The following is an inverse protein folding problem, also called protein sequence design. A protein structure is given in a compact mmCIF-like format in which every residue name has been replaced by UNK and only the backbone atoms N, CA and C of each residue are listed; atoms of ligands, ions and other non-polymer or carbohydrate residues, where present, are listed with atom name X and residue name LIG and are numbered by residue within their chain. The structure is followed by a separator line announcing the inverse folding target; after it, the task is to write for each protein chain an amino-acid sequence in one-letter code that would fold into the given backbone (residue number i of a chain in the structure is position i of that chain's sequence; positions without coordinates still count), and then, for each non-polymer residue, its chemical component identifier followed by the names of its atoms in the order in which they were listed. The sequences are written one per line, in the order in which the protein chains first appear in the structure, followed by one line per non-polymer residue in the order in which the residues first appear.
data_IF_299632535855
#
_entry.id   IF_299632535855
#
_cell.length_a   1.000
_cell.length_b   1.000
_cell.length_c   1.000
_cell.angle_alpha   90.00
_cell.angle_beta   90.00
_cell.angle_gamma   90.00
#
_symmetry.space_group_name_H-M   'P 1'
#
loop_
_entity.id
_entity.type
_entity.pdbx_description
1 polymer ?
#
# COMPACT_ATOMS: atom_id res chain seq x y z
N UNK A 1 23.02 -32.28 -22.15
CA UNK A 1 21.54 -31.99 -22.22
C UNK A 1 21.64 -30.85 -20.77
N UNK A 2 21.27 -29.52 -21.28
CA UNK A 2 20.87 -28.46 -19.72
C UNK A 2 20.08 -29.35 -18.81
N UNK A 3 20.69 -29.77 -17.85
CA UNK A 3 19.44 -30.07 -16.70
C UNK A 3 18.71 -28.78 -16.74
N UNK A 4 16.92 -29.35 -16.38
CA UNK A 4 16.03 -28.62 -16.49
C UNK A 4 16.50 -27.48 -14.78
N UNK A 5 16.57 -26.77 -14.36
CA UNK A 5 16.31 -26.18 -13.44
C UNK A 5 15.35 -26.55 -11.96
N UNK A 6 15.72 -26.78 -10.93
CA UNK A 6 14.74 -27.57 -9.85
C UNK A 6 13.56 -26.87 -9.88
N UNK A 7 12.44 -27.54 -10.36
CA UNK A 7 11.43 -26.24 -10.27
C UNK A 7 11.11 -26.44 -8.82
N UNK A 8 11.48 -24.95 -8.40
CA UNK A 8 11.25 -24.11 -7.15
C UNK A 8 9.86 -23.55 -7.22
N UNK A 9 8.87 -24.33 -5.95
CA UNK A 9 7.88 -23.66 -5.37
C UNK A 9 7.57 -22.29 -5.68
N UNK A 10 6.75 -21.72 -6.47
CA UNK A 10 6.59 -20.20 -6.53
C UNK A 10 6.28 -19.48 -5.53
N UNK A 11 5.69 -20.55 -4.34
CA UNK A 11 5.38 -19.84 -3.00
C UNK A 11 6.63 -19.75 -2.10
N UNK A 12 7.64 -20.58 -2.38
CA UNK A 12 8.70 -20.08 -1.45
C UNK A 12 9.66 -19.43 -2.42
N UNK A 13 9.14 -19.42 -3.38
CA UNK A 13 10.01 -18.12 -4.65
C UNK A 13 9.61 -17.01 -4.00
N UNK A 14 8.37 -16.61 -3.75
CA UNK A 14 7.51 -15.67 -3.37
C UNK A 14 8.34 -14.91 -1.72
N UNK A 15 8.13 -15.93 -0.37
CA UNK A 15 9.04 -16.08 0.59
C UNK A 15 9.85 -15.23 0.77
N UNK A 16 11.26 -16.13 -0.59
CA UNK A 16 12.36 -15.43 0.13
C UNK A 16 12.96 -14.22 -0.93
N UNK A 17 11.91 -13.98 -1.69
CA UNK A 17 12.04 -12.03 -2.34
C UNK A 17 11.17 -11.57 -1.35
N UNK A 18 10.57 -11.73 -0.41
CA UNK A 18 9.55 -10.90 0.30
C UNK A 18 10.52 -10.73 1.48
N UNK A 19 11.46 -11.74 1.84
CA UNK A 19 12.24 -11.72 3.10
C UNK A 19 13.36 -10.47 3.08
N UNK A 20 13.77 -9.93 1.80
CA UNK A 20 14.87 -8.89 1.42
C UNK A 20 13.90 -7.98 1.52
N UNK A 21 12.73 -7.72 1.23
CA UNK A 21 12.20 -6.57 0.75
C UNK A 21 11.38 -5.82 1.90
N UNK A 22 11.79 -4.91 2.43
CA UNK A 22 11.29 -3.86 3.89
C UNK A 22 10.31 -3.04 3.31
N UNK A 23 10.22 -2.54 1.70
CA UNK A 23 9.80 -0.95 1.48
C UNK A 23 8.49 -1.80 0.97
N UNK A 24 7.22 -1.26 1.46
CA UNK A 24 5.55 -1.96 1.74
C UNK A 24 5.20 -1.59 0.03
N UNK A 25 5.86 -0.67 -0.57
CA UNK A 25 4.96 -0.69 -2.32
C UNK A 25 5.63 -1.89 -3.01
N UNK A 26 7.18 -1.88 -2.48
CA UNK A 26 7.54 -3.36 -3.16
C UNK A 26 7.20 -4.49 -3.03
N UNK A 27 6.95 -4.57 -2.05
CA UNK A 27 6.11 -5.86 -1.29
C UNK A 27 5.03 -6.16 -2.27
N UNK A 28 4.16 -4.87 -2.53
CA UNK A 28 2.83 -5.41 -3.32
C UNK A 28 2.74 -5.51 -4.55
N UNK A 29 3.91 -5.08 -4.95
CA UNK A 29 4.93 -5.09 -6.05
C UNK A 29 4.66 -6.40 -6.64
N UNK A 30 5.44 -7.30 -5.52
CA UNK A 30 6.27 -8.62 -5.70
C UNK A 30 5.10 -9.39 -5.47
N UNK A 31 4.14 -9.37 -4.64
CA UNK A 31 2.48 -9.86 -4.13
C UNK A 31 1.64 -9.86 -5.92
N UNK A 32 1.35 -8.78 -6.38
CA UNK A 32 0.66 -8.10 -7.33
C UNK A 32 1.43 -9.41 -8.57
N UNK A 33 2.79 -9.00 -8.93
CA UNK A 33 3.57 -9.94 -10.26
C UNK A 33 2.93 -11.40 -9.54
N UNK A 34 3.15 -12.08 -8.72
CA UNK A 34 3.06 -13.32 -8.44
C UNK A 34 1.57 -13.60 -8.49
N UNK A 35 0.56 -12.74 -8.50
CA UNK A 35 -0.73 -13.24 -8.17
C UNK A 35 -1.01 -13.71 -9.76
N UNK A 36 -0.59 -12.18 -10.93
CA UNK A 36 -0.54 -12.06 -11.99
C UNK A 36 -0.08 -13.91 -12.51
N UNK A 37 1.30 -13.97 -12.37
CA UNK A 37 1.97 -15.21 -12.61
C UNK A 37 1.13 -16.49 -12.18
N UNK A 38 0.22 -16.84 -11.47
CA UNK A 38 -1.13 -17.71 -11.33
C UNK A 38 -1.86 -17.28 -12.15
N UNK A 39 -2.07 -16.31 -12.20
CA UNK A 39 -3.58 -16.40 -13.09
C UNK A 39 -3.87 -16.99 -14.06
N UNK A 40 -4.74 -17.87 -14.56
CA UNK A 40 -4.91 -18.16 -15.98
C UNK A 40 -5.87 -17.11 -16.78
N UNK A 41 -6.44 -16.11 -16.82
CA UNK A 41 -6.73 -14.90 -17.41
C UNK A 41 -5.79 -13.97 -17.98
N UNK A 42 -4.84 -13.65 -17.31
CA UNK A 42 -3.38 -12.65 -17.56
C UNK A 42 -2.41 -12.94 -17.82
N UNK A 43 -1.58 -12.52 -18.61
CA UNK A 43 0.01 -13.20 -18.62
C UNK A 43 0.72 -11.37 -18.38
N UNK A 44 1.61 -11.76 -17.49
CA UNK A 44 2.46 -10.47 -17.06
C UNK A 44 3.43 -10.30 -18.47
N UNK A 45 3.37 -9.50 -19.36
CA UNK A 45 4.51 -8.85 -19.79
C UNK A 45 5.91 -7.99 -19.71
N UNK A 46 5.41 -7.27 -18.42
CA UNK A 46 6.03 -6.31 -17.86
C UNK A 46 5.90 -5.79 -16.54
N UNK A 47 7.40 -5.90 -15.84
CA UNK A 47 7.11 -5.09 -14.29
C UNK A 47 8.16 -4.31 -14.37
N UNK A 48 7.91 -3.31 -13.60
CA UNK A 48 8.63 -1.70 -13.38
C UNK A 48 9.50 -1.16 -14.43
N UNK A 49 9.14 -1.18 -15.87
CA UNK A 49 9.75 -0.63 -16.46
C UNK A 49 10.46 0.75 -16.48
N UNK A 50 11.11 1.12 -16.05
CA UNK A 50 12.01 2.27 -16.26
C UNK A 50 12.13 2.90 -17.55
N UNK A 51 11.54 4.37 -17.54
CA UNK A 51 11.79 5.49 -18.86
C UNK A 51 12.74 6.26 -18.56
N UNK A 52 13.85 5.94 -18.91
CA UNK A 52 15.45 6.35 -19.00
C UNK A 52 15.75 7.39 -20.63
N UNK A 53 15.78 8.81 -20.38
CA UNK A 53 15.99 9.70 -21.73
C UNK A 53 17.18 10.10 -20.98
N UNK A 54 18.12 10.36 -22.24
CA UNK A 54 19.73 11.15 -21.83
C UNK A 54 20.34 11.22 -20.55
N UNK A 55 20.14 9.85 -19.79
CA UNK A 55 20.94 9.41 -18.58
C UNK A 55 19.75 9.98 -17.27
N UNK A 56 18.80 10.73 -17.44
CA UNK A 56 17.64 10.79 -16.79
C UNK A 56 16.74 10.11 -16.57
N UNK A 57 16.23 9.68 -15.65
CA UNK A 57 14.63 8.72 -15.15
C UNK A 57 13.45 9.84 -15.45
N UNK A 58 12.63 9.53 -16.42
CA UNK A 58 11.24 10.05 -16.29
C UNK A 58 10.43 9.82 -15.68
N UNK A 59 10.61 8.28 -15.25
CA UNK A 59 9.36 7.52 -14.23
C UNK A 59 9.53 5.95 -14.69
N UNK A 60 8.53 5.11 -14.13
CA UNK A 60 8.24 4.03 -13.83
C UNK A 60 7.11 3.71 -14.20
N UNK A 61 6.82 3.01 -15.39
CA UNK A 61 5.49 2.01 -15.46
C UNK A 61 5.61 0.40 -14.57
N UNK A 62 4.64 0.61 -14.07
CA UNK A 62 4.72 -0.50 -12.79
C UNK A 62 4.47 -1.95 -13.30
N UNK A 63 3.48 -2.12 -14.60
CA UNK A 63 2.74 -3.55 -15.00
C UNK A 63 2.00 -3.00 -16.12
N UNK A 64 2.94 -4.24 -16.94
CA UNK A 64 1.59 -3.99 -18.24
C UNK A 64 1.54 -5.76 -18.60
N UNK A 65 0.42 -6.40 -18.08
CA UNK A 65 -0.15 -7.11 -18.22
C UNK A 65 -1.11 -7.37 -19.67
N UNK A 66 -1.65 -8.70 -19.99
CA UNK A 66 -2.30 -9.09 -21.31
C UNK A 66 -3.27 -9.77 -20.92
N UNK A 67 -4.71 -9.55 -21.10
CA UNK A 67 -5.68 -10.71 -21.18
C UNK A 67 -5.70 -11.73 -22.06
N UNK A 68 -5.01 -12.93 -21.60
CA UNK A 68 -5.11 -13.68 -22.83
C UNK A 68 -6.34 -14.35 -23.55
N UNK A 69 -7.79 -14.35 -23.12
CA UNK A 69 -8.57 -14.47 -23.69
C UNK A 69 -9.04 -13.88 -25.37
N UNK A 70 -8.14 -12.50 -24.99
CA UNK A 70 -8.55 -11.18 -26.32
C UNK A 70 -7.02 -11.01 -26.73
N UNK A 71 -6.49 -10.95 -26.19
CA UNK A 71 -4.78 -10.71 -26.53
C UNK A 71 -4.40 -8.69 -25.73
N UNK A 72 -5.48 -8.25 -25.50
CA UNK A 72 -5.39 -7.17 -25.20
C UNK A 72 -4.32 -6.64 -24.09
N UNK A 73 -3.30 -5.86 -24.41
CA UNK A 73 -2.37 -5.14 -23.24
C UNK A 73 -3.05 -4.08 -22.48
N UNK A 74 -2.72 -4.32 -21.35
CA UNK A 74 -3.54 -3.69 -20.05
C UNK A 74 -2.28 -3.06 -19.57
N UNK A 75 -2.00 -1.48 -18.88
CA UNK A 75 -1.22 -1.19 -18.17
C UNK A 75 -1.82 -0.48 -16.57
N UNK A 76 -1.19 -1.43 -15.82
CA UNK A 76 -1.39 -0.91 -14.30
C UNK A 76 -0.74 -0.21 -13.48
N UNK A 77 -0.81 0.62 -13.27
CA UNK A 77 -0.37 1.48 -11.96
C UNK A 77 -0.67 1.13 -10.70
N UNK A 78 -0.16 0.69 -9.90
CA UNK A 78 -0.12 -0.09 -8.36
C UNK A 78 0.19 1.02 -7.36
N UNK A 79 -0.98 0.98 -6.36
CA UNK A 79 -0.98 2.31 -5.62
C UNK A 79 -1.38 1.35 -4.02
N UNK A 80 -0.89 1.37 -3.07
CA UNK A 80 -0.78 0.72 -1.86
C UNK A 80 -0.56 1.61 -0.73
N UNK A 81 -1.64 2.36 -0.11
CA UNK A 81 -1.88 3.34 0.98
C UNK A 81 -2.12 3.22 2.13
N UNK A 82 -2.25 3.95 3.12
CA UNK A 82 -2.28 4.02 4.19
C UNK A 82 -2.86 5.52 4.32
N UNK A 83 -4.21 6.06 5.33
CA UNK A 83 -4.56 7.34 5.29
C UNK A 83 -5.30 7.62 6.51
N UNK A 84 -4.96 8.48 7.69
CA UNK A 84 -5.80 8.72 8.17
C UNK A 84 -6.93 9.96 8.05
N UNK A 85 -8.08 10.28 8.30
CA UNK A 85 -8.71 11.17 7.82
C UNK A 85 -8.54 12.25 9.35
N UNK A 86 -8.12 13.60 8.62
CA UNK A 86 -8.14 15.06 9.70
C UNK A 86 -9.21 15.88 9.26
N UNK A 87 -10.38 15.98 9.87
CA UNK A 87 -11.54 16.23 9.88
C UNK A 87 -11.38 18.26 10.00
N UNK A 88 -10.09 18.69 10.12
CA UNK A 88 -9.94 20.16 9.98
C UNK A 88 -9.44 20.57 9.00
N UNK A 89 -9.30 20.12 7.89
CA UNK A 89 -8.65 19.87 6.44
C UNK A 89 -10.19 20.32 5.84
N UNK A 90 -9.92 21.68 4.86
CA UNK A 90 -11.22 21.93 4.04
C UNK A 90 -11.78 21.23 3.33
N UNK A 91 -10.57 20.51 2.01
CA UNK A 91 -11.33 19.91 1.27
C UNK A 91 -11.39 18.45 1.51
N UNK A 92 -12.28 17.63 1.17
CA UNK A 92 -12.37 16.49 1.30
C UNK A 92 -11.27 15.50 1.00
N UNK A 93 -10.96 15.67 0.12
CA UNK A 93 -9.93 14.35 -0.45
C UNK A 93 -8.45 14.83 -0.10
N UNK A 94 -8.19 15.75 0.56
CA UNK A 94 -7.06 16.00 1.16
C UNK A 94 -7.16 16.03 2.67
N UNK A 95 -8.18 15.80 2.87
CA UNK A 95 -8.49 15.30 4.55
C UNK A 95 -7.88 14.02 4.59
N UNK A 96 -7.49 13.08 3.87
CA UNK A 96 -7.39 11.88 4.00
C UNK A 96 -5.66 12.07 3.88
N UNK A 97 -4.82 12.38 4.96
CA UNK A 97 -3.35 11.98 4.66
C UNK A 97 -2.48 11.20 5.10
N UNK A 98 -2.05 10.88 5.08
CA UNK A 98 -0.51 10.05 5.04
C UNK A 98 -0.10 10.30 7.08
N UNK A 99 -0.30 8.90 7.94
CA UNK A 99 -0.09 9.11 8.96
C UNK A 99 1.09 10.22 9.82
N UNK A 100 2.09 10.62 9.13
CA UNK A 100 2.84 11.44 9.52
C UNK A 100 3.12 13.06 8.57
N UNK A 101 1.48 12.49 7.83
CA UNK A 101 1.34 13.87 6.97
C UNK A 101 2.40 14.32 5.79
N UNK A 102 3.00 13.59 5.35
CA UNK A 102 3.91 14.03 4.37
C UNK A 102 3.01 13.36 3.12
N UNK A 103 2.00 12.81 2.67
CA UNK A 103 1.09 12.69 1.68
C UNK A 103 0.08 12.68 1.53
N UNK A 104 -0.83 13.29 0.96
CA UNK A 104 -2.49 12.88 0.94
C UNK A 104 -3.01 11.96 -0.28
N UNK A 105 -4.36 11.59 -0.25
CA UNK A 105 -4.57 11.07 -1.16
C UNK A 105 -5.24 11.69 -2.09
N UNK A 106 -5.27 13.36 -2.26
CA UNK A 106 -5.63 14.32 -2.71
C UNK A 106 -4.16 14.34 -4.03
N UNK A 107 -2.92 14.76 -3.42
CA UNK A 107 -1.71 14.64 -3.77
C UNK A 107 -1.24 13.60 -4.89
N UNK A 108 -1.77 12.15 -4.21
CA UNK A 108 -1.57 10.66 -4.88
C UNK A 108 -2.53 10.58 -6.32
N UNK A 109 -3.65 10.85 -6.12
CA UNK A 109 -4.75 11.14 -7.20
C UNK A 109 -4.16 12.39 -8.40
N UNK A 110 -4.22 13.61 -7.76
CA UNK A 110 -3.28 14.15 -8.83
C UNK A 110 -1.90 13.91 -9.55
N UNK A 111 -0.97 13.17 -8.71
CA UNK A 111 0.51 12.46 -9.50
C UNK A 111 -0.11 11.64 -10.37
N UNK A 112 -1.32 10.67 -10.14
CA UNK A 112 -1.34 9.77 -11.30
C UNK A 112 -1.70 10.34 -12.10
N UNK A 113 -2.76 11.52 -12.42
CA UNK A 113 -3.21 11.67 -13.16
C UNK A 113 -2.56 12.83 -14.25
N UNK A 114 -1.67 14.04 -13.89
CA UNK A 114 -0.69 14.75 -14.27
C UNK A 114 1.24 14.24 -15.14
N UNK A 115 1.34 13.03 -13.94
CA UNK A 115 2.24 12.36 -14.29
C UNK A 115 2.08 10.71 -14.87
N UNK A 116 1.94 10.37 -13.99
CA UNK A 116 1.84 8.61 -13.88
C UNK A 116 1.29 8.33 -15.39
N UNK A 117 0.10 8.38 -15.71
CA UNK A 117 -0.76 7.80 -16.75
C UNK A 117 -0.42 8.46 -17.96
N UNK A 118 0.08 10.00 -18.26
CA UNK A 118 0.60 10.64 -19.05
C UNK A 118 2.03 9.65 -19.39
N UNK A 119 2.14 9.65 -19.03
CA UNK A 119 4.15 8.60 -19.30
C UNK A 119 3.93 7.71 -20.66
N UNK A 120 2.92 7.00 -20.24
CA UNK A 120 2.29 6.14 -21.20
C UNK A 120 2.24 6.55 -22.63
N UNK A 121 1.84 7.77 -22.91
CA UNK A 121 2.14 8.48 -24.09
C UNK A 121 3.35 9.19 -24.30
N UNK A 122 4.61 9.43 -23.73
CA UNK A 122 5.49 9.91 -24.09
C UNK A 122 6.36 9.20 -25.11
N UNK A 123 7.20 10.09 -26.11
CA UNK A 123 7.56 9.42 -27.50
C UNK A 123 8.68 8.03 -26.77
N UNK A 124 9.48 8.57 -25.92
CA UNK A 124 10.64 7.66 -25.50
C UNK A 124 9.98 6.19 -24.82
N UNK A 125 8.33 6.24 -24.21
CA UNK A 125 8.04 5.39 -23.81
C UNK A 125 7.43 4.23 -24.81
N UNK A 126 6.44 5.10 -25.86
CA UNK A 126 6.66 4.62 -27.16
C UNK A 126 7.62 3.94 -27.74
N UNK A 127 8.52 4.37 -28.08
CA UNK A 127 9.81 3.90 -29.04
C UNK A 127 10.30 2.51 -27.87
N UNK A 128 10.48 2.56 -26.30
CA UNK A 128 10.93 1.36 -25.84
C UNK A 128 9.72 -0.02 -25.57
N UNK A 129 8.43 0.59 -25.93
CA UNK A 129 7.44 -0.50 -25.85
C UNK A 129 6.80 -0.82 -27.45
N UNK A 130 7.27 -0.59 -28.30
CA UNK A 130 7.55 -0.80 -29.66
C UNK A 130 8.67 -1.14 -30.00
N UNK A 131 9.74 -1.47 -29.23
CA UNK A 131 10.47 -2.72 -29.71
C UNK A 131 11.03 -3.51 -28.98
N UNK A 132 9.80 -3.44 -27.83
CA UNK A 132 8.90 -4.73 -27.45
C UNK A 132 8.34 -5.46 -28.03
N UNK A 133 7.70 -5.19 -28.96
CA UNK A 133 6.56 -5.99 -29.75
C UNK A 133 5.33 -5.16 -29.26
N UNK A 134 5.18 -4.26 -28.19
CA UNK A 134 3.79 -3.76 -27.68
C UNK A 134 3.47 -2.86 -28.08
N UNK A 135 2.47 -2.60 -28.70
CA UNK A 135 1.49 -1.15 -29.44
C UNK A 135 0.96 -0.63 -28.37
N UNK A 136 1.28 0.66 -28.26
CA UNK A 136 0.91 1.83 -26.69
C UNK A 136 -0.46 1.99 -27.44
N UNK A 137 -1.13 1.65 -29.04
CA UNK A 137 -2.61 1.96 -29.79
C UNK A 137 -3.82 1.76 -28.99
N UNK A 138 -3.39 0.44 -28.27
CA UNK A 138 -4.27 -0.52 -28.06
C UNK A 138 -4.39 -0.61 -26.19
N UNK A 139 -3.38 -0.56 -25.80
CA UNK A 139 -3.13 -0.03 -24.01
C UNK A 139 -3.95 0.06 -23.31
N UNK A 140 -5.02 -0.67 -22.98
CA UNK A 140 -6.00 -0.38 -21.84
C UNK A 140 -5.12 0.83 -20.53
N UNK A 141 -5.38 1.36 -20.16
CA UNK A 141 -4.65 1.60 -18.66
C UNK A 141 -5.77 1.44 -17.63
N UNK A 142 -5.18 1.64 -16.53
CA UNK A 142 -6.28 0.94 -15.33
C UNK A 142 -4.92 1.41 -14.04
N UNK A 143 -5.74 1.43 -12.98
CA UNK A 143 -5.20 2.24 -11.72
C UNK A 143 -5.89 0.94 -10.22
N UNK A 144 -4.93 0.18 -9.83
CA UNK A 144 -4.80 -0.90 -8.78
C UNK A 144 -5.02 -0.44 -7.93
N UNK A 145 -5.75 1.11 -7.23
CA UNK A 145 -5.45 1.80 -5.99
C UNK A 145 -6.28 1.34 -4.77
N UNK A 146 -5.07 0.37 -3.68
CA UNK A 146 -5.55 -0.37 -2.69
C UNK A 146 -5.38 0.51 -1.59
N UNK A 147 -6.25 0.87 -0.47
CA UNK A 147 -6.18 1.76 0.79
C UNK A 147 -6.16 1.26 1.90
N UNK A 148 -5.85 1.60 3.16
CA UNK A 148 -6.58 1.24 4.52
C UNK A 148 -6.94 2.76 4.59
N UNK A 149 -7.68 2.73 5.37
CA UNK A 149 -8.85 4.18 5.54
C UNK A 149 -8.39 3.81 6.98
N UNK A 150 -8.04 4.74 7.88
CA UNK A 150 -8.42 5.25 9.64
C UNK A 150 -9.08 6.43 9.92
N UNK A 151 -10.55 6.71 10.70
CA UNK A 151 -11.04 8.16 11.40
C UNK A 151 -10.59 8.21 12.43
N UNK A 152 -10.80 8.91 12.86
CA UNK A 152 -10.97 9.65 14.49
C UNK A 152 -11.51 8.73 14.91
N UNK A 153 -11.51 8.51 16.06
CA UNK A 153 -12.25 7.04 17.23
C UNK A 153 -13.23 7.52 17.07
N UNK A 154 -13.98 8.99 17.15
CA UNK A 154 -15.54 9.55 17.18
C UNK A 154 -15.89 9.42 16.15
N UNK A 155 -15.62 9.20 14.53
CA UNK A 155 -16.26 9.20 13.75
C UNK A 155 -16.32 7.69 12.90
N UNK A 156 -15.90 6.53 13.76
CA UNK A 156 -15.88 5.33 12.94
C UNK A 156 -17.50 4.76 12.53
N UNK A 157 -18.81 4.95 13.05
CA UNK A 157 -19.92 4.88 12.83
C UNK A 157 -20.50 5.57 11.80
N UNK A 158 -19.91 6.80 11.28
CA UNK A 158 -19.80 7.74 9.77
C UNK A 158 -19.32 7.29 8.32
N UNK A 159 -20.54 7.55 7.30
CA UNK A 159 -20.08 7.28 6.23
C UNK A 159 -19.62 8.50 5.42
N UNK A 160 -18.73 7.96 4.81
CA UNK A 160 -17.72 8.94 3.96
C UNK A 160 -18.30 8.57 2.08
N UNK A 161 -19.17 9.95 1.91
CA UNK A 161 -19.20 9.54 0.75
C UNK A 161 -18.36 9.53 -0.66
N UNK A 162 -16.81 9.93 -0.33
CA UNK A 162 -15.55 10.37 -1.14
C UNK A 162 -14.91 9.13 -1.55
N UNK A 163 -15.11 8.11 -0.38
CA UNK A 163 -14.50 7.04 -0.60
C UNK A 163 -15.31 5.71 -0.35
N UNK A 164 -14.72 4.59 -1.19
CA UNK A 164 -15.27 3.19 -0.34
C UNK A 164 -15.20 2.84 0.69
N UNK A 165 -16.12 2.98 1.55
CA UNK A 165 -16.11 2.87 3.43
C UNK A 165 -15.81 1.68 3.61
N UNK A 166 -15.51 0.83 2.69
CA UNK A 166 -15.16 -1.12 3.16
C UNK A 166 -13.54 -0.65 3.68
N UNK A 167 -13.10 0.28 2.55
CA UNK A 167 -11.32 0.68 3.12
C UNK A 167 -11.35 1.09 4.39
N UNK A 168 -12.51 1.56 5.24
CA UNK A 168 -12.35 2.13 6.92
C UNK A 168 -12.04 0.88 7.81
N UNK A 169 -10.91 0.70 8.60
CA UNK A 169 -10.31 -0.63 8.61
C UNK A 169 -9.70 -0.14 10.16
N UNK A 170 -10.00 0.87 10.99
CA UNK A 170 -9.50 1.27 12.01
C UNK A 170 -10.13 2.36 12.04
N UNK A 171 -9.34 2.95 13.78
CA UNK A 171 -9.27 4.55 13.78
C UNK A 171 -8.09 4.89 14.20
N UNK A 172 -8.07 6.09 14.85
CA UNK A 172 -7.02 6.87 14.88
C UNK A 172 -7.43 7.54 16.46
N UNK A 173 -6.36 8.03 17.10
CA UNK A 173 -6.06 8.46 17.97
C UNK A 173 -5.31 9.90 18.68
N UNK A 174 -4.87 10.55 19.34
CA UNK A 174 -3.71 11.33 19.82
C UNK A 174 -2.88 10.69 20.96
N UNK A 175 -2.04 10.90 21.43
CA UNK A 175 -1.15 10.48 22.43
C UNK A 175 -1.75 10.61 23.24
N UNK A 176 -2.07 11.88 23.84
CA UNK A 176 -2.66 12.15 25.11
C UNK A 176 -3.89 11.09 25.16
N UNK A 177 -4.57 10.73 24.37
CA UNK A 177 -5.68 9.66 24.49
C UNK A 177 -5.27 7.78 24.52
N UNK A 178 -3.90 7.63 23.85
CA UNK A 178 -3.54 6.70 24.71
C UNK A 178 -3.27 6.49 26.15
N UNK A 179 -2.98 7.67 27.25
CA UNK A 179 -2.77 7.46 28.09
C UNK A 179 -3.38 7.26 29.31
N UNK A 180 -5.02 6.99 28.73
CA UNK A 180 -6.12 6.73 29.13
C UNK A 180 -6.20 5.16 30.00
N UNK A 181 -6.57 5.38 31.42
CA UNK A 181 -6.83 4.03 31.80
C UNK A 181 -7.42 3.14 31.36
N UNK A 182 -8.34 3.32 30.08
CA UNK A 182 -9.43 2.31 29.14
C UNK A 182 -8.20 1.80 28.30
N UNK A 183 -7.17 1.76 28.11
CA UNK A 183 -5.83 0.78 27.26
C UNK A 183 -5.24 0.04 28.56
N UNK A 184 -5.91 0.19 29.38
CA UNK A 184 -4.95 -0.68 30.91
C UNK A 184 -5.14 -2.30 30.77
N UNK A 185 -6.37 -2.50 30.33
CA UNK A 185 -6.83 -4.03 30.47
C UNK A 185 -6.51 -4.90 29.08
N UNK A 186 -6.34 -4.21 28.20
CA UNK A 186 -5.66 -4.73 26.54
C UNK A 186 -4.37 -4.84 26.41
N UNK A 187 -4.06 -5.80 25.04
CA UNK A 187 -2.62 -5.75 24.60
C UNK A 187 -2.68 -4.99 23.82
N UNK A 188 -1.32 -5.44 23.34
CA UNK A 188 -0.90 -4.29 21.94
C UNK A 188 0.25 -4.85 21.06
N UNK A 189 0.37 -4.49 19.72
CA UNK A 189 1.28 -4.77 19.03
C UNK A 189 1.88 -3.57 18.58
N UNK A 190 2.75 -3.27 18.20
CA UNK A 190 3.07 -2.10 17.17
C UNK A 190 4.21 -2.45 15.74
N UNK A 191 3.29 -3.67 14.79
CA UNK A 191 3.90 -3.90 13.64
C UNK A 191 4.84 -2.95 12.58
N UNK A 192 6.09 -3.34 12.24
CA UNK A 192 6.99 -2.35 11.30
C UNK A 192 5.74 -2.19 10.13
N UNK A 193 6.47 -1.38 9.00
CA UNK A 193 5.85 -0.90 8.55
C UNK A 193 5.13 -2.08 7.38
N UNK A 194 6.03 -3.19 6.96
CA UNK A 194 6.34 -4.08 5.91
C UNK A 194 5.22 -4.84 6.63
N UNK A 195 4.50 -5.08 7.35
CA UNK A 195 3.62 -6.15 8.42
C UNK A 195 2.09 -5.34 8.58
N UNK A 196 2.29 -3.97 8.32
CA UNK A 196 0.63 -3.56 8.46
C UNK A 196 -0.38 -3.59 7.93
N UNK A 197 -0.52 -4.59 6.51
CA UNK A 197 -1.70 -5.14 5.87
C UNK A 197 -2.21 -6.41 6.55
N UNK A 198 -1.32 -6.79 7.59
CA UNK A 198 -1.76 -7.79 8.04
C UNK A 198 -2.98 -7.91 9.40
N UNK A 199 -3.53 -8.65 9.21
CA UNK A 199 -4.81 -8.88 10.11
C UNK A 199 -4.16 -9.03 11.36
N UNK A 200 -4.61 -8.43 12.65
CA UNK A 200 -3.94 -8.30 14.15
C UNK A 200 -4.48 -9.89 14.58
N UNK A 201 -5.06 -10.52 13.98
CA UNK A 201 -5.71 -12.05 14.60
C UNK A 201 -4.67 -13.44 14.25
N UNK A 202 -3.74 -12.87 12.98
CA UNK A 202 -2.79 -13.76 13.22
C UNK A 202 -1.44 -13.90 14.09
N UNK A 203 -1.46 -12.60 14.85
CA UNK A 203 -0.37 -12.12 15.95
C UNK A 203 -0.49 -13.01 17.13
N UNK A 204 0.79 -13.47 17.30
CA UNK A 204 1.04 -14.24 18.08
C UNK A 204 2.07 -13.65 19.61
N UNK A 205 2.16 -12.15 19.09
CA UNK A 205 2.95 -11.77 20.60
C UNK A 205 2.45 -10.14 20.40
N UNK A 206 2.17 -10.70 21.75
CA UNK A 206 1.82 -9.52 22.76
C UNK A 206 2.19 -8.96 23.82
N UNK A 207 2.01 -7.39 23.73
CA UNK A 207 2.42 -6.74 25.28
C UNK A 207 1.34 -5.80 25.81
N UNK A 208 1.49 -6.38 27.42
CA UNK A 208 0.80 -5.54 27.94
C UNK A 208 0.69 -3.68 27.46
N UNK A 209 0.19 -2.35 28.49
CA UNK A 209 -0.14 -1.56 28.15
C UNK A 209 1.56 -0.63 28.69
N UNK A 210 1.74 -1.11 29.95
CA UNK A 210 3.32 -0.72 30.10
C UNK A 210 4.02 -1.32 29.71
N UNK A 211 4.47 -2.72 29.06
CA UNK A 211 5.41 -2.85 27.99
C UNK A 211 5.50 -2.00 26.33
N UNK A 212 4.33 -1.82 26.59
CA UNK A 212 4.52 -1.36 24.93
C UNK A 212 4.45 0.36 25.03
N UNK A 213 4.04 0.88 25.75
CA UNK A 213 3.86 2.62 26.16
C UNK A 213 5.80 2.83 25.58
N UNK A 214 6.35 2.69 26.28
CA UNK A 214 7.62 3.52 26.27
C UNK A 214 8.02 3.39 24.51
N UNK A 215 8.10 2.17 23.71
CA UNK A 215 8.12 1.80 22.35
C UNK A 215 7.09 2.79 21.67
N UNK A 216 5.37 3.08 21.94
CA UNK A 216 4.76 4.33 20.95
C UNK A 216 5.59 5.79 21.42
N UNK A 217 5.73 6.14 23.16
CA UNK A 217 6.15 7.51 23.24
C UNK A 217 7.67 7.69 22.73
N UNK A 218 8.36 6.64 22.19
CA UNK A 218 9.54 6.82 21.04
C UNK A 218 9.48 6.88 19.90
N UNK A 219 8.20 6.85 19.44
CA UNK A 219 7.70 6.83 18.03
C UNK A 219 7.20 8.45 17.91
N UNK A 220 6.59 8.52 18.92
CA UNK A 220 5.88 9.35 18.89
C UNK A 220 6.91 10.75 19.08
N UNK A 221 7.99 10.76 19.84
CA UNK A 221 9.22 11.55 20.23
C UNK A 221 10.18 12.28 18.70
N UNK A 222 9.94 11.14 17.69
CA UNK A 222 10.40 11.27 16.51
C UNK A 222 9.34 11.46 15.24
N UNK A 223 8.03 11.98 16.02
CA UNK A 223 7.53 12.23 14.98
C UNK A 223 7.00 11.52 14.16
N UNK A 224 6.88 10.03 14.62
CA UNK A 224 6.10 9.07 13.66
C UNK A 224 4.94 8.54 14.60
N UNK A 225 4.15 8.65 13.80
CA UNK A 225 2.41 7.86 14.01
C UNK A 225 2.44 6.43 13.78
N UNK A 226 3.21 5.49 14.93
CA UNK A 226 2.88 4.32 14.58
C UNK A 226 1.33 3.42 14.32
N UNK A 227 1.49 2.79 13.69
CA UNK A 227 -0.06 1.61 13.39
C UNK A 227 0.33 0.76 14.93
N UNK A 228 -0.71 0.49 15.61
CA UNK A 228 -0.78 -0.29 16.87
C UNK A 228 -1.85 -1.22 16.76
N UNK A 229 -1.53 -2.38 16.99
CA UNK A 229 -2.77 -3.46 16.88
C UNK A 229 -3.33 -3.63 18.23
N UNK A 230 -4.19 -3.82 18.77
CA UNK A 230 -5.40 -4.18 20.13
C UNK A 230 -6.00 -5.32 19.90
N UNK A 231 -5.79 -5.91 21.39
CA UNK A 231 -6.30 -7.47 21.57
C UNK A 231 -6.97 -7.19 22.62
N UNK A 232 -8.32 -7.03 22.54
CA UNK A 232 -9.39 -7.28 23.81
C UNK A 232 -9.86 -8.31 23.67
N UNK A 233 -10.70 -8.46 24.95
CA UNK A 233 -10.99 -10.10 25.45
C UNK A 233 -11.50 -10.91 24.57
N UNK A 234 -12.61 -9.57 23.14
CA UNK A 234 -13.90 -10.04 22.56
C UNK A 234 -13.42 -10.07 21.16
N UNK A 235 -12.38 -9.09 20.83
CA UNK A 235 -12.05 -8.70 19.33
C UNK A 235 -10.57 -8.08 19.10
N UNK A 236 -10.19 -7.82 18.15
CA UNK A 236 -8.73 -7.08 17.57
C UNK A 236 -9.36 -5.91 16.65
N UNK A 237 -8.66 -5.04 16.76
CA UNK A 237 -8.43 -3.84 16.60
C UNK A 237 -7.28 -3.22 16.20
N UNK A 238 -6.76 -2.62 14.93
CA UNK A 238 -6.05 -1.44 14.53
C UNK A 238 -5.88 -0.23 14.55
N UNK A 239 -5.57 0.97 14.89
CA UNK A 239 -5.15 2.03 15.16
C UNK A 239 -4.19 3.11 14.86
N UNK A 240 -4.19 4.37 14.27
CA UNK A 240 -2.67 4.97 14.65
C UNK A 240 -2.68 5.77 15.82
N UNK A 241 -1.58 5.61 16.49
CA UNK A 241 -1.45 6.99 17.59
C UNK A 241 -0.72 8.15 17.00
N UNK A 242 -1.14 9.12 16.87
CA UNK A 242 -0.76 10.39 16.29
C UNK A 242 0.04 11.57 17.06
N UNK A 243 0.86 11.77 16.14
CA UNK A 243 2.14 12.72 17.45
C UNK A 243 1.51 14.48 16.86
N UNK A 244 0.50 14.45 16.36
CA UNK A 244 0.46 15.58 15.67
C UNK A 244 -0.96 16.14 16.59
#
# INVERSE_FOLDING_TARGET
MPSKPLNQNPDLLLIEKLERIFVLGKRVEAFFEYQIQKSEDYELKIGNLQIIQNKKTLGELDFIIEKIATGQPIHIELVYKFYVYDPNIKEELARWIGPNRKDSLLEKVEKLKSKQLPLLQKKTTKEILNSRHISTKSIAQRVCYKASLFVPRKLQNKLFSSINNDCIIGFWIHFTEFKSDEFSQSQFFSPSKQFWPVDPAKNDIWFSFSEIYPQIESFIQQKRSPLVWMKTKNTFERFFVVWW
#
